data_IF_595758475354
#
_entry.id   IF_595758475354
#
_cell.length_a   1.000
_cell.length_b   1.000
_cell.length_c   1.000
_cell.angle_alpha   90.00
_cell.angle_beta   90.00
_cell.angle_gamma   90.00
#
_symmetry.space_group_name_H-M   'P 1'
#
loop_
_entity.id
_entity.type
_entity.pdbx_description
1 polymer ?
#
# COMPACT_ATOMS: atom_id res chain seq x y z
N UNK A 1 11.40 44.96 -26.09
CA UNK A 1 10.31 45.49 -25.04
C UNK A 1 9.36 44.64 -25.25
N UNK A 2 9.54 42.70 -24.94
CA UNK A 2 8.45 42.21 -24.73
C UNK A 2 8.67 40.93 -24.66
N UNK A 3 9.94 41.33 -23.34
CA UNK A 3 10.17 40.17 -22.63
C UNK A 3 10.07 40.01 -20.97
N UNK A 4 8.79 40.57 -20.21
CA UNK A 4 8.75 41.16 -19.10
C UNK A 4 7.10 40.65 -19.02
N UNK A 5 6.84 40.13 -20.02
CA UNK A 5 4.60 40.22 -19.66
C UNK A 5 4.90 38.67 -19.71
N UNK A 6 6.11 37.76 -19.75
CA UNK A 6 5.79 35.95 -19.52
C UNK A 6 5.97 35.34 -18.08
N UNK A 7 6.24 36.52 -17.20
CA UNK A 7 6.48 35.64 -15.87
C UNK A 7 5.39 35.37 -14.61
N UNK A 8 4.57 35.88 -14.91
CA UNK A 8 3.25 36.48 -13.78
C UNK A 8 2.42 35.04 -13.61
N UNK A 9 2.28 34.09 -14.50
CA UNK A 9 1.28 33.23 -14.53
C UNK A 9 1.75 31.45 -13.92
N UNK A 10 2.57 31.58 -13.36
CA UNK A 10 2.59 30.44 -12.08
C UNK A 10 2.32 30.79 -10.62
N UNK A 11 0.96 30.20 -10.32
CA UNK A 11 0.58 30.29 -8.97
C UNK A 11 1.92 29.78 -8.20
N UNK A 12 2.45 30.70 -7.27
CA UNK A 12 3.70 30.66 -6.44
C UNK A 12 2.91 29.68 -5.35
N UNK A 13 3.60 28.04 -5.64
CA UNK A 13 3.40 27.21 -5.35
C UNK A 13 3.88 27.45 -3.34
N UNK A 14 3.19 27.82 -2.69
CA UNK A 14 3.47 28.14 -1.31
C UNK A 14 3.64 26.95 -0.61
N UNK A 15 4.57 25.95 -1.00
CA UNK A 15 5.27 24.48 -0.46
C UNK A 15 5.04 25.36 1.47
N UNK A 16 4.36 24.90 2.24
CA UNK A 16 4.21 25.20 3.37
C UNK A 16 5.50 24.43 4.37
N UNK A 17 6.14 25.15 4.80
CA UNK A 17 7.27 25.38 5.71
C UNK A 17 6.39 23.98 6.84
N UNK A 18 5.52 23.79 6.93
CA UNK A 18 4.75 22.73 7.91
C UNK A 18 4.74 21.48 7.46
N UNK A 19 4.51 21.53 6.18
CA UNK A 19 4.26 20.33 5.07
C UNK A 19 5.78 19.79 4.65
N UNK A 20 7.09 20.22 4.62
CA UNK A 20 8.25 19.57 4.61
C UNK A 20 8.92 19.19 6.30
N UNK A 21 8.14 19.75 7.04
CA UNK A 21 8.77 19.53 8.52
C UNK A 21 8.24 18.09 8.80
N UNK A 22 6.72 18.05 8.55
CA UNK A 22 6.20 16.70 8.40
C UNK A 22 6.71 15.92 7.48
N UNK A 23 7.10 16.04 6.21
CA UNK A 23 7.52 14.59 5.37
C UNK A 23 8.87 14.68 5.91
N UNK A 24 9.96 15.45 6.67
CA UNK A 24 11.15 15.23 7.47
C UNK A 24 11.05 14.08 8.92
N UNK A 25 9.99 14.27 9.14
CA UNK A 25 9.93 13.69 10.38
C UNK A 25 9.46 12.43 9.84
N UNK A 26 7.76 12.13 8.83
CA UNK A 26 7.60 10.53 8.55
C UNK A 26 9.02 10.06 7.55
N UNK A 27 9.48 10.34 6.94
CA UNK A 27 11.25 10.26 6.52
C UNK A 27 12.07 9.96 7.70
N UNK A 28 12.02 10.52 8.35
CA UNK A 28 13.54 9.77 9.52
C UNK A 28 12.26 8.56 10.61
N UNK A 29 11.51 8.53 10.69
CA UNK A 29 10.36 7.63 11.23
C UNK A 29 10.36 6.17 10.33
N UNK A 30 10.20 6.37 9.39
CA UNK A 30 10.15 5.41 8.06
C UNK A 30 11.95 4.83 8.33
N UNK A 31 12.70 5.55 8.17
CA UNK A 31 14.27 5.23 8.36
C UNK A 31 14.96 4.18 9.51
N UNK A 32 13.99 4.54 10.43
CA UNK A 32 14.18 4.13 12.15
C UNK A 32 13.43 2.80 12.03
N UNK A 33 11.98 2.86 11.64
CA UNK A 33 11.80 1.55 11.03
C UNK A 33 11.80 0.45 10.15
N UNK A 34 12.59 0.70 9.01
CA UNK A 34 13.42 0.13 8.34
C UNK A 34 14.60 -0.76 9.17
N UNK A 35 15.39 0.21 10.05
CA UNK A 35 16.80 0.28 10.64
C UNK A 35 16.35 -1.19 11.75
N UNK A 36 15.37 -0.89 12.31
CA UNK A 36 15.14 -2.10 13.09
C UNK A 36 14.32 -3.08 12.34
N UNK A 37 13.73 -3.26 11.32
CA UNK A 37 13.61 -4.34 10.69
C UNK A 37 14.68 -5.36 10.30
N UNK A 38 15.95 -4.46 9.65
CA UNK A 38 16.68 -4.89 9.25
C UNK A 38 17.71 -5.27 10.22
N UNK A 39 18.01 -5.12 11.71
CA UNK A 39 18.83 -5.46 12.34
C UNK A 39 18.55 -6.40 12.96
N UNK A 40 17.13 -7.11 13.13
CA UNK A 40 17.00 -8.78 13.44
C UNK A 40 17.08 -9.68 12.11
N UNK A 41 17.03 -9.24 10.72
CA UNK A 41 17.93 -10.57 9.91
C UNK A 41 19.38 -10.46 9.63
N UNK A 42 19.88 -10.07 10.70
CA UNK A 42 21.51 -10.41 10.79
C UNK A 42 21.65 -11.37 11.84
N UNK A 43 20.41 -11.73 12.59
CA UNK A 43 21.30 -13.17 13.30
C UNK A 43 20.62 -14.02 13.20
N UNK A 44 20.44 -14.05 11.82
CA UNK A 44 19.36 -15.71 11.10
C UNK A 44 20.05 -16.66 10.54
N UNK A 45 21.82 -17.00 10.63
CA UNK A 45 22.36 -17.11 10.11
C UNK A 45 22.95 -18.61 11.16
N UNK A 46 21.96 -19.11 11.74
CA UNK A 46 22.20 -20.38 12.65
C UNK A 46 21.33 -21.29 12.06
N UNK A 47 22.47 -22.39 11.34
CA UNK A 47 22.06 -23.55 10.52
C UNK A 47 20.71 -24.49 11.32
N UNK A 48 20.20 -24.37 12.25
CA UNK A 48 19.37 -24.75 12.60
C UNK A 48 17.86 -23.79 12.84
N UNK A 49 17.94 -22.67 11.74
CA UNK A 49 16.77 -21.71 11.95
C UNK A 49 15.33 -22.87 11.30
N UNK A 50 14.66 -23.55 11.85
CA UNK A 50 13.02 -24.28 11.48
C UNK A 50 12.36 -23.48 11.26
N UNK A 51 12.16 -22.15 12.09
CA UNK A 51 11.55 -21.15 11.86
C UNK A 51 11.54 -20.58 10.28
N UNK A 52 12.33 -20.28 9.73
CA UNK A 52 11.96 -19.42 8.40
C UNK A 52 12.27 -20.81 7.07
N UNK A 53 11.80 -22.18 7.58
CA UNK A 53 12.05 -22.85 6.33
C UNK A 53 10.53 -23.20 6.72
N UNK A 54 9.56 -23.25 5.83
CA UNK A 54 8.45 -23.66 5.13
C UNK A 54 7.63 -24.85 5.47
N UNK A 55 6.71 -24.89 6.40
CA UNK A 55 6.18 -26.41 7.60
C UNK A 55 5.49 -27.38 6.05
N UNK A 56 6.08 -28.62 6.10
CA UNK A 56 6.07 -29.84 5.24
C UNK A 56 4.34 -29.84 5.80
N UNK A 57 3.96 -29.57 6.49
CA UNK A 57 2.88 -29.82 6.83
C UNK A 57 1.67 -28.51 7.39
N UNK A 58 0.41 -28.48 7.31
CA UNK A 58 -0.17 -27.58 8.21
C UNK A 58 0.06 -26.85 9.51
N UNK A 59 0.91 -25.84 9.74
CA UNK A 59 0.77 -25.31 10.97
C UNK A 59 0.14 -24.55 10.93
N UNK A 60 -1.53 -25.29 12.16
CA UNK A 60 -2.33 -23.89 12.96
C UNK A 60 -1.78 -22.52 13.43
N UNK A 61 -0.89 -22.43 14.33
CA UNK A 61 -0.19 -21.73 14.88
C UNK A 61 0.39 -20.26 14.33
N UNK A 62 1.25 -20.98 12.93
CA UNK A 62 1.87 -20.21 11.91
C UNK A 62 0.56 -19.39 11.15
N UNK A 63 -0.36 -20.50 10.98
CA UNK A 63 -1.44 -19.88 9.53
C UNK A 63 -2.26 -18.53 10.31
N UNK A 64 -2.44 -19.10 11.51
CA UNK A 64 -3.52 -18.24 12.23
C UNK A 64 -2.43 -16.91 12.48
N UNK A 65 -1.04 -17.28 12.67
CA UNK A 65 -0.13 -16.13 12.91
C UNK A 65 -0.26 -14.87 11.22
N UNK A 66 -0.32 -15.76 10.56
CA UNK A 66 -0.44 -14.86 9.24
C UNK A 66 -1.55 -14.26 8.85
N UNK A 67 -2.82 -14.68 9.36
CA UNK A 67 -4.12 -13.81 9.19
C UNK A 67 -4.34 -12.90 9.99
N UNK A 68 -3.32 -12.75 11.23
CA UNK A 68 -3.73 -12.09 11.99
C UNK A 68 -3.14 -10.93 12.01
N UNK A 69 -1.71 -11.45 11.84
CA UNK A 69 -0.44 -10.44 11.06
C UNK A 69 -0.37 -9.81 10.06
N UNK A 70 -1.49 -10.10 8.88
CA UNK A 70 -1.93 -9.23 7.78
C UNK A 70 -3.24 -8.60 7.96
N UNK A 71 -3.85 -8.78 8.92
CA UNK A 71 -5.18 -8.26 8.96
C UNK A 71 -4.68 -7.01 9.90
N UNK A 72 -3.84 -6.77 10.97
CA UNK A 72 -3.47 -5.76 11.97
C UNK A 72 -2.72 -5.05 10.91
N UNK A 73 -1.57 -5.90 9.61
CA UNK A 73 -1.04 -4.81 8.96
C UNK A 73 -1.59 -4.39 8.13
N UNK A 74 -2.61 -4.38 7.45
CA UNK A 74 -3.65 -3.51 6.48
C UNK A 74 -4.15 -2.74 7.57
N UNK A 75 -4.54 -3.07 8.42
CA UNK A 75 -5.88 -2.07 9.28
C UNK A 75 -4.73 -0.61 9.95
N UNK A 76 -3.50 -1.03 10.28
CA UNK A 76 -2.07 0.07 10.56
C UNK A 76 -2.01 0.99 9.38
N UNK A 77 -2.00 -0.24 7.83
CA UNK A 77 -1.70 0.71 6.99
C UNK A 77 -2.88 1.67 6.61
N UNK A 78 -3.79 1.20 6.79
CA UNK A 78 -5.44 1.62 5.96
C UNK A 78 -5.79 3.27 7.29
N UNK A 79 -5.40 2.92 8.15
CA UNK A 79 -5.61 4.36 8.98
C UNK A 79 -4.53 4.84 8.80
N UNK A 80 -3.01 4.68 8.82
CA UNK A 80 -2.05 5.52 8.91
C UNK A 80 -2.55 6.10 7.06
N UNK A 81 -2.84 5.84 6.33
CA UNK A 81 -2.96 6.24 4.72
C UNK A 81 -4.05 7.38 5.20
N UNK A 82 -5.52 6.89 5.70
CA UNK A 82 -6.40 8.11 6.09
C UNK A 82 -6.00 9.23 7.08
N UNK A 83 -4.79 8.94 7.34
CA UNK A 83 -4.23 9.93 8.87
C UNK A 83 -3.25 10.94 7.78
N UNK A 84 -2.57 10.04 7.26
CA UNK A 84 -1.17 10.67 6.52
C UNK A 84 -1.81 11.87 5.03
N UNK A 85 -2.75 10.94 4.56
CA UNK A 85 -2.87 11.52 2.97
C UNK A 85 -4.52 12.05 3.13
N UNK A 86 -5.30 11.10 3.46
CA UNK A 86 -6.93 11.42 3.15
C UNK A 86 -7.51 12.66 3.83
N UNK A 87 -7.17 12.75 4.97
CA UNK A 87 -7.26 13.50 6.44
C UNK A 87 -7.45 15.00 5.97
N UNK A 88 -6.91 15.80 5.26
CA UNK A 88 -6.31 17.10 5.03
C UNK A 88 -6.76 17.46 3.73
N UNK A 89 -8.02 16.70 2.84
CA UNK A 89 -8.77 16.88 2.14
C UNK A 89 -10.28 16.97 2.34
N UNK A 90 -11.12 17.95 1.41
CA UNK A 90 -12.18 17.99 2.07
C UNK A 90 -13.13 15.85 1.09
N UNK A 91 -14.21 16.34 2.07
CA UNK A 91 -14.88 14.52 1.80
C UNK A 91 -15.98 14.96 1.25
N UNK A 92 -16.42 14.11 -0.34
CA UNK A 92 -17.82 14.31 -0.97
C UNK A 92 -18.41 13.07 -0.70
N UNK A 93 -19.66 12.95 -1.52
CA UNK A 93 -20.62 11.86 -1.74
C UNK A 93 -19.80 11.03 -2.54
N UNK A 94 -19.86 9.60 -2.01
CA UNK A 94 -18.86 8.56 -3.39
C UNK A 94 -19.73 8.72 -4.51
N UNK A 95 -18.35 9.58 -5.06
CA UNK A 95 -18.72 8.99 -6.63
C UNK A 95 -17.33 8.66 -7.41
N UNK A 96 -17.79 8.41 -8.86
CA UNK A 96 -16.80 7.91 -9.77
C UNK A 96 -16.08 8.47 -10.89
N UNK A 97 -14.69 8.68 -10.96
CA UNK A 97 -14.15 9.49 -12.03
C UNK A 97 -13.49 8.49 -13.40
N UNK A 98 -13.39 8.81 -14.50
CA UNK A 98 -12.99 8.34 -15.51
C UNK A 98 -11.18 9.02 -15.53
N UNK A 99 -10.58 8.18 -14.96
CA UNK A 99 -8.71 8.82 -15.41
C UNK A 99 -7.90 8.43 -16.51
N UNK A 100 -8.55 7.42 -17.06
CA UNK A 100 -8.06 6.77 -17.91
C UNK A 100 -6.73 7.26 -18.97
N UNK A 101 -7.05 8.74 -18.73
CA UNK A 101 -6.30 9.32 -19.64
C UNK A 101 -5.31 10.29 -19.45
N UNK A 102 -5.33 10.19 -17.44
CA UNK A 102 -4.37 10.98 -16.81
C UNK A 102 -3.23 9.96 -16.35
N UNK A 103 -2.07 10.93 -16.19
CA UNK A 103 -0.29 9.97 -16.01
C UNK A 103 -0.40 9.22 -16.64
N UNK A 104 -0.31 9.11 -18.33
CA UNK A 104 -0.02 7.75 -18.72
C UNK A 104 -0.21 6.85 -18.37
N UNK A 105 -1.43 6.51 -17.51
CA UNK A 105 -1.98 5.46 -17.05
C UNK A 105 -0.91 4.81 -15.46
N UNK A 106 -0.06 5.51 -15.63
CA UNK A 106 0.83 5.13 -14.36
C UNK A 106 0.53 4.55 -13.30
N UNK A 107 -0.96 5.44 -12.87
CA UNK A 107 -1.83 4.89 -11.89
C UNK A 107 -2.19 3.37 -11.93
N UNK A 108 -2.78 3.31 -12.90
CA UNK A 108 -3.01 1.58 -13.09
C UNK A 108 -2.34 0.63 -13.36
N UNK A 109 -0.62 0.74 -14.04
CA UNK A 109 0.14 0.26 -13.62
C UNK A 109 0.67 0.12 -12.22
N UNK A 110 0.52 1.34 -11.09
CA UNK A 110 0.95 0.95 -9.35
C UNK A 110 -0.16 0.52 -8.78
N UNK A 111 -1.41 0.49 -9.13
CA UNK A 111 -2.21 -0.63 -8.87
C UNK A 111 -2.21 -1.95 -9.43
N UNK A 112 -1.91 -2.41 -10.13
CA UNK A 112 -1.81 -3.24 -11.11
C UNK A 112 -0.07 -4.52 -10.13
N UNK A 113 0.37 -3.65 -9.94
CA UNK A 113 1.93 -3.96 -9.45
C UNK A 113 1.45 -4.16 -8.03
N UNK A 114 0.91 -2.94 -7.28
CA UNK A 114 0.92 -3.19 -5.97
C UNK A 114 -0.03 -4.75 -5.62
N UNK A 115 -1.21 -5.08 -6.49
CA UNK A 115 -1.70 -5.82 -6.37
C UNK A 115 -1.54 -7.21 -6.29
N UNK A 116 0.01 -7.26 -7.27
CA UNK A 116 0.15 -8.14 -7.38
C UNK A 116 1.58 -9.08 -6.46
N UNK A 117 2.36 -7.81 -5.85
CA UNK A 117 2.99 -7.76 -5.10
C UNK A 117 2.45 -8.60 -3.61
N UNK A 118 1.15 -7.57 -3.42
CA UNK A 118 0.72 -7.92 -1.79
C UNK A 118 0.48 -8.83 -2.38
N UNK A 119 -0.34 -9.56 -3.33
CA UNK A 119 -1.22 -10.71 -3.43
C UNK A 119 -0.14 -12.20 -3.46
N UNK A 120 1.20 -11.92 -4.12
CA UNK A 120 1.98 -12.87 -3.92
C UNK A 120 2.85 -12.65 -2.58
N UNK A 121 2.98 -11.63 -1.68
CA UNK A 121 3.50 -12.10 -0.49
C UNK A 121 2.56 -12.80 0.49
N UNK A 122 0.97 -12.48 0.41
CA UNK A 122 0.15 -13.07 1.11
C UNK A 122 0.25 -14.74 1.16
N UNK A 123 0.25 -15.11 -0.43
CA UNK A 123 0.74 -16.18 -0.67
C UNK A 123 1.55 -17.02 0.27
N UNK A 124 3.21 -16.40 -0.20
CA UNK A 124 4.11 -17.07 0.50
C UNK A 124 4.10 -17.08 1.94
N UNK A 125 3.42 -16.20 2.58
CA UNK A 125 2.73 -16.13 3.83
C UNK A 125 2.41 -17.22 4.34
N UNK A 126 1.45 -17.78 3.68
CA UNK A 126 0.65 -18.53 3.79
C UNK A 126 1.34 -20.08 3.53
N UNK A 127 2.35 -20.14 2.52
CA UNK A 127 3.14 -21.25 2.35
C UNK A 127 3.71 -21.50 3.14
N UNK A 128 4.54 -20.68 3.81
CA UNK A 128 5.49 -20.71 5.16
C UNK A 128 4.44 -21.48 6.25
N UNK A 129 3.33 -21.20 6.14
CA UNK A 129 2.80 -21.59 7.47
C UNK A 129 2.39 -23.70 6.81
N UNK A 130 2.80 -23.31 6.07
CA UNK A 130 2.04 -25.30 5.23
C UNK A 130 0.72 -25.17 4.64
N UNK A 131 -0.25 -24.15 4.46
CA UNK A 131 -1.19 -24.00 3.60
C UNK A 131 -1.46 -24.80 2.58
N UNK A 132 -2.68 -25.13 2.06
CA UNK A 132 -3.21 -25.97 0.99
C UNK A 132 -2.73 -25.04 -0.61
N UNK A 133 -2.27 -25.40 -1.03
CA UNK A 133 -2.06 -24.47 -2.18
C UNK A 133 -3.49 -23.56 -2.86
N UNK A 134 -4.79 -24.46 -2.60
CA UNK A 134 -6.00 -23.67 -2.51
C UNK A 134 -5.96 -22.21 -1.65
N UNK A 135 -5.65 -22.49 -0.64
CA UNK A 135 -5.44 -21.48 0.19
C UNK A 135 -4.82 -20.55 -0.11
N UNK A 136 -3.20 -20.80 -0.44
CA UNK A 136 -2.41 -19.65 -0.77
C UNK A 136 -3.08 -18.94 -2.10
N UNK A 137 -3.98 -19.80 -3.08
CA UNK A 137 -4.10 -18.86 -3.74
C UNK A 137 -5.21 -18.22 -3.98
N UNK A 138 -6.45 -18.66 -2.63
CA UNK A 138 -7.65 -18.06 -2.75
C UNK A 138 -7.48 -16.80 -1.45
N UNK A 139 -6.88 -16.92 -0.51
CA UNK A 139 -6.58 -15.86 0.60
C UNK A 139 -5.47 -15.00 0.53
N UNK A 140 -4.13 -15.70 -0.02
CA UNK A 140 -2.99 -15.35 -0.11
C UNK A 140 -3.16 -13.96 -1.33
N UNK A 141 -3.88 -14.65 -2.19
CA UNK A 141 -3.56 -13.88 -3.84
C UNK A 141 -4.66 -12.49 -3.32
N UNK A 142 -5.60 -12.99 -2.80
CA UNK A 142 -7.06 -11.95 -2.59
C UNK A 142 -6.20 -10.40 -1.25
N UNK A 143 -5.00 -10.39 -0.78
CA UNK A 143 -4.89 -9.74 0.46
C UNK A 143 -4.75 -8.19 -0.50
N UNK A 144 -3.81 -8.23 -2.07
CA UNK A 144 -3.10 -7.04 -2.75
C UNK A 144 -4.82 -6.70 -3.16
N UNK A 145 -5.86 -7.26 -3.46
CA UNK A 145 -7.12 -6.99 -4.08
C UNK A 145 -7.79 -6.19 -3.06
N UNK A 146 -8.02 -6.52 -1.99
CA UNK A 146 -8.82 -6.22 -0.73
C UNK A 146 -8.40 -5.02 -0.02
N UNK A 147 -6.86 -4.94 -0.15
CA UNK A 147 -6.20 -3.57 0.22
C UNK A 147 -6.81 -2.74 -0.53
N UNK A 148 -6.82 -2.57 -2.06
CA UNK A 148 -6.76 -1.27 -3.25
C UNK A 148 -7.72 -1.41 -3.52
N UNK A 149 -9.05 -2.26 -3.04
CA UNK A 149 -10.66 -2.01 -2.99
C UNK A 149 -10.36 -0.92 -2.03
N UNK A 150 -10.26 -1.12 -0.84
CA UNK A 150 -10.09 0.25 0.41
C UNK A 150 -10.08 1.16 -0.02
N UNK A 151 -8.59 1.34 -0.76
CA UNK A 151 -7.97 2.40 -1.27
C UNK A 151 -9.03 3.14 -2.13
N UNK A 152 -9.61 2.40 -3.53
CA UNK A 152 -10.75 2.60 -4.03
C UNK A 152 -12.20 3.56 -3.69
N UNK A 153 -12.02 2.85 -2.68
CA UNK A 153 -13.40 3.73 -1.43
C UNK A 153 -12.78 4.67 -0.85
N UNK A 154 -11.94 5.11 -0.41
CA UNK A 154 -11.35 6.59 0.14
C UNK A 154 -11.44 7.24 -0.76
N UNK A 155 -10.80 6.93 -2.25
CA UNK A 155 -10.60 8.01 -3.49
C UNK A 155 -11.95 8.38 -3.59
N UNK A 156 -12.99 7.31 -3.63
CA UNK A 156 -14.14 7.71 -4.04
C UNK A 156 -15.34 8.37 -3.04
N UNK A 157 -14.59 8.80 -2.10
CA UNK A 157 -15.19 9.51 -1.10
C UNK A 157 -14.49 10.94 -0.76
N UNK A 158 -13.35 11.00 -1.67
CA UNK A 158 -12.62 12.21 -1.58
C UNK A 158 -13.19 13.26 -2.65
N UNK A 159 -13.18 14.57 -1.96
CA UNK A 159 -13.51 15.75 -3.10
C UNK A 159 -12.06 15.55 -4.31
N UNK A 160 -10.79 15.70 -3.87
CA UNK A 160 -9.74 15.69 -4.63
C UNK A 160 -9.92 14.66 -5.65
N UNK A 161 -10.23 13.29 -5.41
CA UNK A 161 -10.01 12.01 -6.24
C UNK A 161 -11.63 11.64 -6.38
N UNK A 162 -11.61 10.17 -6.60
CA UNK A 162 -12.90 9.83 -6.76
C UNK A 162 -12.76 8.36 -7.03
N UNK A 163 -13.07 7.31 -6.83
CA UNK A 163 -13.39 5.89 -7.47
C UNK A 163 -13.15 5.44 -9.46
N UNK A 164 -11.79 5.03 -9.43
CA UNK A 164 -11.80 4.95 -11.15
C UNK A 164 -12.26 3.19 -11.52
N UNK A 165 -12.98 3.28 -12.39
CA UNK A 165 -13.41 2.08 -12.67
C UNK A 165 -12.38 1.69 -13.54
N UNK A 166 -11.13 2.28 -13.93
CA UNK A 166 -9.63 1.50 -14.46
C UNK A 166 -9.03 0.76 -13.08
N UNK A 167 -8.75 1.75 -12.35
CA UNK A 167 -7.99 0.84 -11.10
C UNK A 167 -8.68 -0.01 -10.46
N UNK A 168 -9.85 -0.22 -10.52
CA UNK A 168 -10.77 -1.51 -9.90
C UNK A 168 -10.16 -2.58 -10.79
N UNK A 169 -10.53 -2.26 -12.58
CA UNK A 169 -9.82 -2.94 -13.36
C UNK A 169 -8.68 -3.85 -13.55
N UNK A 170 -7.65 -2.43 -12.98
CA UNK A 170 -6.07 -3.11 -12.52
C UNK A 170 -5.70 -3.67 -11.68
N UNK A 171 -6.79 -3.60 -10.36
CA UNK A 171 -6.51 -4.30 -8.92
C UNK A 171 -7.28 -6.22 -9.49
N UNK A 172 -7.94 -6.25 -10.29
CA UNK A 172 -8.61 -7.40 -10.67
C UNK A 172 -7.53 -8.55 -11.60
N UNK A 173 -7.10 -7.45 -12.41
CA UNK A 173 -6.41 -8.46 -13.50
C UNK A 173 -4.61 -8.64 -12.66
#
# INVERSE_FOLDING_TARGET
>A
MAWALLVNHFPAFHFNLCFQHRIFIAIRASWLFIFLFVSDFSQAQSDNNTFLKPSDTLNKPRRTGVYVGESVALGVTLVGLNQLWYKDYPKSDFHFINDNNQWLQMDKLGHLYSTYHLGRVGAEMLQWSGASKKEQLIYGSTLGLGFLTVVEVFDGFSEEWGASTGDIIANVT
#
